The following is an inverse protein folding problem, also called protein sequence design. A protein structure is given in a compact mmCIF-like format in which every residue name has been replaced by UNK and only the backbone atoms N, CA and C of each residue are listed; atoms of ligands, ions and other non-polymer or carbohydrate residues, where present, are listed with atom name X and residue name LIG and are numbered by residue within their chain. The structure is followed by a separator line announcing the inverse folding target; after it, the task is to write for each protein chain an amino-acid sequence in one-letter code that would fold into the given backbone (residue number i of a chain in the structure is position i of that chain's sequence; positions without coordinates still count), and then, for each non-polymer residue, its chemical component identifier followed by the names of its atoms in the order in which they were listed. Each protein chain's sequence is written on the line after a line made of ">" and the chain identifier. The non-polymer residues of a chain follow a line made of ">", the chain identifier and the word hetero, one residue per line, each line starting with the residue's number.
data_IF_254311509580
#
_entry.id   IF_254311509580
#
_cell.length_a   1.000
_cell.length_b   1.000
_cell.length_c   1.000
_cell.angle_alpha   90.00
_cell.angle_beta   90.00
_cell.angle_gamma   90.00
#
_symmetry.space_group_name_H-M   'P 1'
#
loop_
_entity.id
_entity.type
_entity.pdbx_description
1 polymer ?
#
# COMPACT_ATOMS: atom_id res chain seq x y z
N UNK A 1 27.22 -13.74 7.78
CA UNK A 1 27.82 -12.94 9.42
C UNK A 1 26.76 -14.11 10.21
N UNK A 2 27.36 -14.03 11.58
CA UNK A 2 26.05 -14.60 12.54
C UNK A 2 25.33 -13.28 13.25
N UNK A 3 24.26 -13.64 13.44
CA UNK A 3 23.20 -12.86 14.30
C UNK A 3 24.29 -11.69 15.22
N UNK A 4 24.92 -12.36 16.18
CA UNK A 4 25.94 -11.48 17.20
C UNK A 4 26.18 -9.99 16.32
N UNK A 5 27.22 -11.06 15.09
CA UNK A 5 27.99 -9.80 14.37
C UNK A 5 27.10 -8.80 13.79
N UNK A 6 25.91 -8.86 13.63
CA UNK A 6 24.79 -8.02 12.38
C UNK A 6 24.24 -7.27 13.84
N UNK A 7 23.67 -7.42 14.57
CA UNK A 7 23.41 -7.09 16.12
C UNK A 7 24.34 -6.08 16.47
N UNK A 8 25.65 -6.39 16.56
CA UNK A 8 26.49 -5.40 17.04
C UNK A 8 26.89 -4.38 16.35
N UNK A 9 26.90 -4.87 14.74
CA UNK A 9 27.08 -3.96 13.88
C UNK A 9 25.97 -3.03 14.03
N UNK A 10 24.74 -3.27 13.73
CA UNK A 10 24.10 -1.94 13.69
C UNK A 10 23.65 -1.43 14.91
N UNK A 11 23.88 -1.90 16.31
CA UNK A 11 24.04 -0.95 17.61
C UNK A 11 24.78 -0.06 17.28
N UNK A 12 26.58 -0.21 16.79
CA UNK A 12 27.44 0.83 16.38
C UNK A 12 26.91 1.52 15.65
N UNK A 13 26.54 1.52 14.42
CA UNK A 13 26.03 2.19 13.34
C UNK A 13 24.75 3.12 13.79
N UNK A 14 24.29 3.12 14.69
CA UNK A 14 23.03 3.77 15.76
C UNK A 14 23.83 4.75 16.65
N UNK A 15 24.83 4.60 16.88
CA UNK A 15 26.08 5.10 18.08
C UNK A 15 25.23 4.92 19.28
N UNK A 16 25.10 3.61 19.51
CA UNK A 16 23.85 2.91 20.72
C UNK A 16 25.57 2.13 21.94
N UNK A 17 25.35 2.06 22.73
CA UNK A 17 25.67 1.20 24.29
C UNK A 17 24.61 0.34 23.47
N UNK A 18 25.53 -0.78 24.59
CA UNK A 18 24.81 -2.28 24.66
C UNK A 18 23.46 -1.91 25.79
N UNK A 19 23.73 -1.03 27.09
CA UNK A 19 22.63 -0.22 27.40
C UNK A 19 21.02 -0.08 27.41
N UNK A 20 21.80 0.98 25.94
CA UNK A 20 20.77 1.46 25.55
C UNK A 20 19.84 0.78 24.51
N UNK A 21 20.73 -0.05 23.99
CA UNK A 21 19.91 -1.10 22.41
C UNK A 21 19.45 -2.18 23.44
N UNK A 22 19.44 -2.45 24.84
CA UNK A 22 18.63 -3.73 25.61
C UNK A 22 17.65 -2.86 26.06
N UNK A 23 17.27 -1.46 26.02
CA UNK A 23 16.64 -0.81 26.79
C UNK A 23 15.30 -0.66 25.62
N UNK A 24 15.78 -0.29 24.36
CA UNK A 24 14.90 -0.22 23.13
C UNK A 24 14.58 -1.87 22.63
N UNK A 25 15.61 -3.03 23.08
CA UNK A 25 14.72 -4.42 22.64
C UNK A 25 13.82 -4.59 23.94
N UNK A 26 13.86 -4.32 24.99
CA UNK A 26 13.18 -4.42 26.23
C UNK A 26 13.42 -5.76 26.93
N UNK A 27 14.76 -6.00 26.69
CA UNK A 27 15.81 -6.84 27.72
C UNK A 27 17.03 -6.35 28.23
N UNK A 28 18.15 -7.39 28.97
CA UNK A 28 19.34 -6.61 29.77
C UNK A 28 20.28 -6.68 28.72
N UNK A 29 21.48 -5.96 29.16
CA UNK A 29 22.75 -5.64 28.87
C UNK A 29 23.85 -6.94 28.32
N UNK A 30 23.30 -7.62 29.46
CA UNK A 30 23.76 -9.35 29.62
C UNK A 30 23.12 -10.30 28.60
N UNK A 31 21.87 -10.30 27.90
CA UNK A 31 21.59 -10.74 27.06
C UNK A 31 22.06 -10.11 25.82
N UNK A 32 22.29 -8.58 25.39
CA UNK A 32 22.95 -8.39 24.01
C UNK A 32 24.19 -8.94 24.26
N UNK A 33 25.20 -8.60 25.24
CA UNK A 33 26.28 -8.35 25.74
C UNK A 33 26.35 -10.49 25.21
N UNK A 34 25.73 -11.39 25.31
CA UNK A 34 25.98 -12.64 25.50
C UNK A 34 25.51 -12.91 24.15
N UNK A 35 24.84 -11.91 23.41
CA UNK A 35 24.62 -12.01 21.72
C UNK A 35 25.64 -11.57 21.01
N UNK A 36 26.30 -10.81 21.38
CA UNK A 36 27.11 -10.03 20.58
C UNK A 36 28.42 -10.75 20.54
N UNK A 37 28.87 -11.57 21.88
CA UNK A 37 29.89 -12.78 22.29
C UNK A 37 29.71 -13.87 21.83
N UNK A 38 28.63 -14.30 20.91
CA UNK A 38 28.34 -15.65 20.37
C UNK A 38 28.03 -16.48 21.62
N UNK A 39 28.01 -16.04 22.70
CA UNK A 39 27.65 -16.82 24.23
C UNK A 39 26.34 -17.60 23.78
N UNK A 40 25.56 -16.89 23.33
CA UNK A 40 23.99 -17.59 23.34
C UNK A 40 23.65 -16.89 21.89
N UNK A 41 22.82 -18.33 21.30
CA UNK A 41 22.31 -18.24 20.19
C UNK A 41 20.58 -18.21 20.37
N UNK A 42 20.02 -16.81 19.36
CA UNK A 42 19.26 -16.57 20.01
C UNK A 42 18.07 -17.73 19.36
N UNK A 43 16.58 -17.45 19.75
CA UNK A 43 15.72 -18.32 19.04
C UNK A 43 15.20 -17.83 18.02
N UNK A 44 14.33 -18.20 17.05
CA UNK A 44 13.40 -17.58 16.18
C UNK A 44 13.01 -16.34 16.31
N UNK A 45 11.64 -16.67 17.36
CA UNK A 45 10.73 -15.81 17.98
C UNK A 45 11.57 -14.68 18.88
N UNK A 46 13.15 -14.57 18.83
CA UNK A 46 13.73 -13.52 19.53
C UNK A 46 14.21 -12.58 18.47
N UNK A 47 14.28 -13.12 17.76
CA UNK A 47 15.10 -12.92 16.24
C UNK A 47 14.21 -11.76 15.50
N UNK A 48 12.63 -12.37 15.47
CA UNK A 48 11.68 -11.59 15.17
C UNK A 48 11.31 -10.15 15.77
N UNK A 49 11.50 -10.72 17.26
CA UNK A 49 10.58 -9.36 18.00
C UNK A 49 11.84 -7.98 18.06
N UNK A 50 13.24 -8.53 17.98
CA UNK A 50 13.86 -7.59 17.67
C UNK A 50 13.78 -6.92 16.53
N UNK A 51 13.88 -7.66 15.38
CA UNK A 51 13.47 -7.05 13.88
C UNK A 51 12.72 -6.00 13.94
N UNK A 52 11.40 -6.66 14.36
CA UNK A 52 10.36 -5.50 14.67
C UNK A 52 10.42 -4.23 15.40
N UNK A 53 11.33 -4.40 16.53
CA UNK A 53 11.58 -3.16 17.84
C UNK A 53 12.68 -2.67 16.82
N UNK A 54 13.40 -2.84 16.08
CA UNK A 54 14.84 -2.13 15.08
C UNK A 54 13.69 -1.70 13.79
N UNK A 55 12.87 -1.96 13.56
CA UNK A 55 11.93 -1.65 12.42
C UNK A 55 12.73 -1.98 10.87
N UNK A 56 13.60 -3.16 11.09
CA UNK A 56 14.31 -4.02 10.19
C UNK A 56 13.26 -5.32 9.90
N UNK A 57 13.76 -5.77 8.31
CA UNK A 57 13.43 -6.95 8.16
C UNK A 57 14.21 -8.03 8.91
N UNK A 58 13.54 -9.35 9.27
CA UNK A 58 14.20 -10.46 9.73
C UNK A 58 15.04 -11.09 8.88
N UNK A 59 15.52 -10.92 7.73
CA UNK A 59 16.50 -10.95 6.65
C UNK A 59 17.49 -10.64 7.46
N UNK A 60 17.12 -9.50 7.82
CA UNK A 60 18.49 -8.40 8.18
C UNK A 60 19.25 -8.82 9.37
N UNK A 61 18.64 -9.73 10.08
CA UNK A 61 19.40 -9.93 11.47
C UNK A 61 19.31 -11.77 11.18
N UNK A 62 18.57 -12.35 10.85
CA UNK A 62 19.02 -13.64 10.15
C UNK A 62 20.67 -14.03 9.82
N UNK A 63 20.75 -13.06 8.98
CA UNK A 63 22.44 -13.50 8.59
C UNK A 63 22.06 -13.90 7.05
N UNK A 64 21.06 -14.24 6.68
CA UNK A 64 20.61 -14.48 4.83
C UNK A 64 20.94 -12.96 4.36
N UNK A 65 22.06 -12.87 3.88
CA UNK A 65 22.36 -11.24 3.17
C UNK A 65 21.25 -11.56 2.28
N UNK A 66 20.68 -10.07 1.87
CA UNK A 66 19.55 -9.48 1.37
C UNK A 66 20.99 -9.36 0.19
N UNK A 67 20.84 -9.78 -1.08
CA UNK A 67 21.33 -9.73 -2.70
C UNK A 67 21.62 -8.15 -2.73
N UNK A 68 20.87 -7.16 -2.13
CA UNK A 68 20.95 -5.69 -2.43
C UNK A 68 22.07 -5.25 -0.89
N UNK A 69 22.39 -4.30 -1.61
CA UNK A 69 22.85 -3.18 -1.00
C UNK A 69 22.35 -2.36 0.23
N UNK A 70 23.08 -2.07 1.28
CA UNK A 70 21.82 -1.61 2.19
C UNK A 70 21.16 0.01 2.12
N UNK A 71 21.75 0.23 1.17
CA UNK A 71 21.20 1.72 0.78
C UNK A 71 19.76 1.31 -0.23
N UNK A 72 19.96 0.52 -0.82
CA UNK A 72 18.34 -0.50 -1.51
C UNK A 72 17.59 -0.81 -0.40
N UNK A 73 17.89 -1.26 0.38
CA UNK A 73 17.03 -2.21 1.65
C UNK A 73 15.77 -0.66 1.51
N UNK A 74 14.46 -0.93 1.28
CA UNK A 74 13.54 0.04 1.83
C UNK A 74 13.65 0.72 3.32
N UNK A 75 13.56 1.47 3.55
CA UNK A 75 13.76 2.24 4.66
C UNK A 75 11.83 2.77 5.24
N UNK A 76 11.51 1.73 5.78
CA UNK A 76 10.22 1.58 5.72
C UNK A 76 9.30 0.14 6.21
N UNK A 77 8.62 -0.04 6.88
CA UNK A 77 7.85 -1.06 7.20
C UNK A 77 7.00 -1.26 6.01
N UNK A 78 6.67 -2.47 6.15
CA UNK A 78 5.23 -3.04 5.37
C UNK A 78 3.81 -3.22 6.12
N UNK A 79 2.91 -2.32 4.94
CA UNK A 79 1.86 -2.95 5.90
C UNK A 79 1.14 -3.67 4.75
N UNK A 80 0.04 -4.21 5.28
CA UNK A 80 -1.28 -5.11 4.22
C UNK A 80 -2.64 -4.11 4.30
N UNK A 81 -2.62 -4.03 2.70
CA UNK A 81 -3.96 -3.02 2.44
C UNK A 81 -5.03 -4.51 1.77
N UNK A 82 -6.04 -4.42 1.99
CA UNK A 82 -6.78 -5.48 1.64
C UNK A 82 -7.34 -4.88 -0.12
N UNK A 83 -7.19 -6.09 -1.05
CA UNK A 83 -7.29 -6.22 -2.57
C UNK A 83 -9.25 -6.03 -2.62
N UNK A 84 -10.00 -5.28 -3.32
CA UNK A 84 -11.44 -5.54 -3.33
C UNK A 84 -11.83 -5.59 -4.64
N UNK A 85 -12.51 -7.13 -4.55
CA UNK A 85 -12.87 -7.13 -5.66
C UNK A 85 -14.63 -6.37 -6.27
N UNK A 86 -14.39 -7.07 -7.76
CA UNK A 86 -15.84 -5.93 -8.15
C UNK A 86 -16.73 -6.17 -7.73
N UNK A 87 -17.30 -6.79 -6.74
CA UNK A 87 -18.37 -7.59 -5.92
C UNK A 87 -18.44 -5.98 -4.33
N UNK A 88 -17.46 -5.63 -4.41
CA UNK A 88 -17.76 -4.82 -2.93
C UNK A 88 -18.14 -3.37 -3.13
N UNK A 89 -19.47 -3.27 -4.08
CA UNK A 89 -20.02 -1.71 -4.25
C UNK A 89 -20.66 -1.03 -3.46
N UNK A 90 -21.28 -1.73 -2.53
CA UNK A 90 -21.92 -1.27 -1.15
C UNK A 90 -21.26 -0.30 -0.56
N UNK A 91 -19.68 -0.89 0.80
CA UNK A 91 -18.90 -0.15 1.55
C UNK A 91 -17.94 -0.93 1.09
N UNK A 92 -16.78 -0.15 1.03
CA UNK A 92 -15.79 -1.33 0.96
C UNK A 92 -15.34 -1.10 2.40
N UNK A 93 -15.85 -2.18 2.79
CA UNK A 93 -16.03 -2.76 4.42
C UNK A 93 -15.06 -4.42 4.51
N UNK A 94 -13.93 -4.17 5.11
CA UNK A 94 -13.29 -5.23 4.93
C UNK A 94 -14.04 -5.94 6.16
N UNK A 95 -14.87 -7.10 6.11
CA UNK A 95 -15.19 -7.87 7.39
C UNK A 95 -14.63 -9.15 7.67
N UNK A 96 -13.44 -9.05 8.21
CA UNK A 96 -12.67 -10.54 8.79
C UNK A 96 -13.66 -11.47 8.99
N UNK A 97 -12.93 -12.89 7.56
CA UNK A 97 -13.22 -14.18 7.58
C UNK A 97 -13.92 -14.12 5.85
N UNK A 98 -14.13 -12.90 5.20
CA UNK A 98 -15.04 -13.34 3.84
C UNK A 98 -13.98 -13.30 3.17
N UNK A 99 -13.25 -13.76 3.17
CA UNK A 99 -11.68 -14.32 1.97
C UNK A 99 -11.02 -13.15 1.41
N UNK A 100 -11.14 -11.83 2.17
CA UNK A 100 -10.50 -10.70 1.38
C UNK A 100 -8.99 -11.22 1.22
N UNK A 101 -8.37 -11.17 -0.27
CA UNK A 101 -6.80 -11.09 -0.25
C UNK A 101 -6.23 -9.50 -0.07
N UNK A 102 -5.03 -9.66 0.76
CA UNK A 102 -4.27 -8.74 1.20
C UNK A 102 -2.57 -8.70 0.44
N UNK A 103 -2.85 -7.42 -0.09
CA UNK A 103 -1.61 -7.13 -0.43
C UNK A 103 0.39 -6.19 0.28
N UNK A 104 1.00 -6.96 0.00
CA UNK A 104 1.81 -6.01 1.10
C UNK A 104 2.79 -4.27 0.09
N UNK A 105 2.22 -3.88 0.60
CA UNK A 105 2.65 -2.13 0.76
C UNK A 105 3.89 -1.75 1.06
N UNK A 106 4.29 -0.70 1.02
CA UNK A 106 5.24 0.12 1.35
C UNK A 106 4.73 0.98 2.42
N UNK A 107 5.58 1.31 3.50
CA UNK A 107 4.31 2.72 4.66
C UNK A 107 4.01 3.76 4.08
N UNK A 108 5.00 4.02 3.43
CA UNK A 108 4.46 5.75 3.00
C UNK A 108 4.06 5.59 1.89
N UNK A 109 3.49 4.32 1.16
CA UNK A 109 2.55 4.82 -0.07
C UNK A 109 1.33 4.76 0.25
N UNK A 110 0.22 6.19 0.46
CA UNK A 110 -0.46 6.81 1.20
C UNK A 110 -1.96 6.29 0.22
N UNK A 111 -1.84 4.62 0.42
CA UNK A 111 -3.18 3.89 -0.05
C UNK A 111 -4.04 3.52 1.07
N UNK A 112 -5.07 2.66 0.78
CA UNK A 112 -5.95 2.28 2.04
C UNK A 112 -6.67 0.80 1.44
N UNK A 113 -6.50 0.99 -0.25
CA UNK A 113 -7.19 -0.57 -0.50
C UNK A 113 -6.20 -0.63 -2.12
N UNK A 114 -6.56 -1.76 -2.45
CA UNK A 114 -6.16 -1.89 -4.04
C UNK A 114 -7.28 -2.44 -4.36
N UNK A 115 -7.34 -2.50 -6.03
CA UNK A 115 -8.19 -3.13 -6.98
C UNK A 115 -7.33 -4.08 -7.86
N UNK A 116 -7.75 -5.06 -9.01
CA UNK A 116 -7.67 -5.19 -9.64
C UNK A 116 -8.22 -4.87 -10.75
N UNK A 117 -7.58 -4.26 -11.62
CA UNK A 117 -8.09 -3.30 -13.04
C UNK A 117 -8.76 -4.59 -14.28
N UNK A 118 -9.33 -4.23 -14.40
CA UNK A 118 -10.71 -5.46 -15.36
C UNK A 118 -10.65 -4.25 -16.80
N UNK A 119 -10.64 -5.22 -17.99
CA UNK A 119 -11.14 -4.34 -19.18
C UNK A 119 -9.91 -3.70 -19.79
N UNK A 120 -9.70 -2.20 -20.53
CA UNK A 120 -8.81 -1.93 -21.15
C UNK A 120 -8.94 -0.38 -21.26
N UNK A 121 -10.05 0.39 -20.85
CA UNK A 121 -10.57 1.19 -20.90
C UNK A 121 -9.33 2.29 -20.61
N UNK A 122 -8.46 2.01 -19.74
CA UNK A 122 -7.13 2.98 -18.78
C UNK A 122 -5.94 2.46 -19.59
N UNK A 123 -6.08 1.97 -20.96
CA UNK A 123 -4.94 1.13 -21.52
C UNK A 123 -3.80 2.54 -21.55
N UNK A 124 -4.39 4.04 -22.15
CA UNK A 124 -4.07 5.23 -22.49
C UNK A 124 -2.85 5.39 -21.23
N UNK A 125 -3.07 5.05 -19.69
CA UNK A 125 -2.51 5.38 -18.71
C UNK A 125 -1.76 4.46 -18.28
N UNK A 126 -1.29 3.42 -19.57
CA UNK A 126 -0.50 1.82 -19.37
C UNK A 126 -1.33 1.29 -18.24
N UNK A 127 -2.50 1.06 -17.48
CA UNK A 127 -3.42 0.51 -16.70
C UNK A 127 -3.93 -0.71 -17.67
N UNK A 128 -3.91 -2.07 -17.28
CA UNK A 128 -3.87 -2.71 -18.21
C UNK A 128 -4.74 -3.80 -17.45
N UNK A 129 -5.74 -4.99 -18.14
CA UNK A 129 -6.72 -5.69 -17.06
C UNK A 129 -5.34 -6.59 -16.63
N UNK A 130 -5.37 -7.08 -15.00
CA UNK A 130 -4.31 -7.83 -14.12
C UNK A 130 -3.81 -6.93 -13.26
N UNK A 131 -3.59 -5.34 -13.45
CA UNK A 131 -2.96 -4.49 -13.07
C UNK A 131 -3.58 -4.40 -11.78
N UNK A 132 -2.57 -3.91 -10.76
CA UNK A 132 -2.89 -3.70 -9.42
C UNK A 132 -3.19 -2.08 -8.74
N UNK A 133 -4.27 -1.81 -8.78
CA UNK A 133 -4.26 -0.25 -8.76
C UNK A 133 -4.71 -0.06 -7.31
N UNK A 134 -3.31 1.15 -6.71
CA UNK A 134 -3.55 1.37 -4.85
C UNK A 134 -4.37 2.35 -5.08
N UNK A 135 -5.35 2.56 -4.44
CA UNK A 135 -6.32 3.27 -4.11
C UNK A 135 -6.19 4.60 -2.71
N UNK A 136 -6.47 5.24 -2.37
CA UNK A 136 -6.36 6.38 -1.05
C UNK A 136 -8.05 6.62 -1.31
N UNK A 137 -8.51 6.35 -0.08
CA UNK A 137 -10.14 6.33 0.43
C UNK A 137 -10.73 7.92 -0.04
N UNK A 138 -10.82 8.65 -0.30
CA UNK A 138 -11.04 10.06 -0.83
C UNK A 138 -12.80 10.36 -1.31
N UNK A 139 -13.84 11.10 -0.43
CA UNK A 139 -14.70 11.40 -1.25
C UNK A 139 -14.58 12.31 -2.39
N UNK A 140 -13.33 13.27 -2.12
CA UNK A 140 -13.62 14.21 -3.38
C UNK A 140 -12.18 14.16 -4.03
N UNK A 141 -12.35 13.76 -5.15
CA UNK A 141 -10.69 13.88 -6.25
C UNK A 141 -10.96 15.12 -7.23
N UNK A 142 -9.67 15.55 -7.55
CA UNK A 142 -9.77 16.62 -8.36
C UNK A 142 -10.02 16.36 -9.68
N UNK A 143 -10.18 17.35 -10.58
CA UNK A 143 -10.40 17.18 -12.14
C UNK A 143 -8.96 16.61 -13.12
N UNK A 144 -9.12 15.44 -13.64
CA UNK A 144 -7.82 14.82 -13.71
C UNK A 144 -7.62 13.82 -13.61
N UNK A 145 -7.52 13.13 -12.26
CA UNK A 145 -7.47 12.49 -11.61
C UNK A 145 -7.81 11.01 -11.77
N UNK A 146 -7.38 10.03 -11.86
CA UNK A 146 -7.95 8.76 -12.14
C UNK A 146 -8.45 8.06 -10.39
N UNK A 147 -9.90 8.00 -10.54
CA UNK A 147 -10.97 7.59 -9.72
C UNK A 147 -10.99 6.45 -9.73
N UNK A 148 -11.15 5.47 -8.72
CA UNK A 148 -12.19 4.70 -8.16
C UNK A 148 -13.46 5.04 -8.15
N UNK A 149 -14.54 4.40 -9.13
CA UNK A 149 -15.82 5.29 -9.04
C UNK A 149 -16.65 3.82 -8.83
N UNK A 150 -17.91 3.56 -8.04
CA UNK A 150 -18.80 2.27 -7.65
C UNK A 150 -20.02 3.31 -8.76
N UNK A 151 -20.35 2.63 -9.87
CA UNK A 151 -21.14 2.66 -10.70
C UNK A 151 -22.28 1.96 -10.43
N UNK A 152 -23.50 1.82 -9.90
CA UNK A 152 -24.94 0.61 -9.72
C UNK A 152 -24.02 -0.43 -8.71
N UNK A 153 -24.12 -1.59 -9.37
CA UNK A 153 -22.95 -2.53 -8.82
C UNK A 153 -21.56 -3.01 -9.27
N UNK A 154 -21.12 -1.81 -9.91
CA UNK A 154 -19.67 -2.22 -10.40
C UNK A 154 -19.06 -1.22 -10.20
N UNK A 155 -17.35 -1.56 -10.16
CA UNK A 155 -16.40 -0.39 -9.61
C UNK A 155 -15.44 -0.30 -11.14
N UNK A 156 -15.31 0.51 -11.37
CA UNK A 156 -14.14 1.33 -12.46
C UNK A 156 -13.92 2.56 -12.40
N UNK A 157 -12.50 1.80 -12.94
CA UNK A 157 -11.31 3.24 -13.10
C UNK A 157 -11.71 4.58 -14.22
N UNK A 158 -11.39 5.59 -13.57
CA UNK A 158 -11.53 6.44 -15.03
C UNK A 158 -11.16 8.09 -14.34
N UNK A 159 -10.96 8.65 -15.25
CA UNK A 159 -10.69 10.31 -15.07
C UNK A 159 -12.05 11.10 -14.78
N UNK A 160 -11.74 11.52 -13.78
CA UNK A 160 -12.77 12.82 -13.36
C UNK A 160 -12.43 13.63 -13.99
N UNK A 161 -13.86 14.23 -14.61
CA UNK A 161 -14.19 15.40 -15.24
C UNK A 161 -15.10 16.36 -14.60
N UNK A 162 -15.10 17.78 -14.02
CA UNK A 162 -16.45 18.47 -13.36
C UNK A 162 -16.53 19.54 -14.75
N UNK A 163 -17.75 19.92 -15.13
CA UNK A 163 -18.30 20.68 -16.25
C UNK A 163 -19.04 21.42 -15.46
N UNK A 164 -18.47 23.03 -14.99
CA UNK A 164 -18.89 24.39 -14.30
C UNK A 164 -19.96 24.79 -15.37
N UNK A 165 -21.10 25.09 -14.89
CA UNK A 165 -22.01 26.58 -15.57
C UNK A 165 -21.27 27.41 -15.42
N UNK A 166 -22.02 28.70 -15.77
CA UNK A 166 -21.56 30.08 -16.06
C UNK A 166 -21.49 30.37 -14.34
N UNK A 167 -22.25 29.95 -13.21
CA UNK A 167 -22.51 30.07 -12.12
C UNK A 167 -21.29 29.69 -11.06
N UNK A 168 -20.63 29.06 -11.45
CA UNK A 168 -19.51 28.23 -11.25
C UNK A 168 -19.91 26.79 -10.58
N UNK A 169 -21.09 26.87 -10.39
CA UNK A 169 -21.36 25.21 -10.35
C UNK A 169 -21.40 24.09 -10.93
N UNK A 170 -21.12 22.73 -10.34
CA UNK A 170 -21.19 21.71 -11.08
C UNK A 170 -22.15 21.48 -11.86
N UNK A 171 -22.25 21.46 -13.08
CA UNK A 171 -23.80 20.77 -13.92
C UNK A 171 -23.47 19.19 -13.77
N UNK A 172 -22.76 18.72 -14.14
CA UNK A 172 -22.31 17.30 -14.39
C UNK A 172 -20.72 16.78 -14.32
N UNK A 173 -20.67 15.60 -14.02
CA UNK A 173 -19.81 14.93 -14.02
C UNK A 173 -19.29 14.47 -15.05
N UNK A 174 -18.05 14.30 -15.80
CA UNK A 174 -18.06 12.97 -16.76
C UNK A 174 -16.85 12.49 -16.05
N UNK A 175 -16.87 10.56 -16.29
CA UNK A 175 -16.13 9.66 -16.28
C UNK A 175 -15.24 9.51 -17.72
N UNK A 176 -13.59 9.57 -17.66
CA UNK A 176 -13.17 9.72 -19.07
C UNK A 176 -12.41 8.09 -18.85
N UNK A 177 -12.84 7.74 -19.99
CA UNK A 177 -11.59 6.44 -20.53
C UNK A 177 -10.55 7.12 -20.82
N UNK A 178 -8.99 6.77 -20.96
CA UNK A 178 -8.05 6.83 -21.38
C UNK A 178 -7.75 6.20 -22.65
N UNK A 179 -8.53 5.23 -23.08
CA UNK A 179 -8.45 4.25 -24.10
C UNK A 179 -9.83 5.02 -25.19
N UNK A 180 -9.25 5.54 -26.41
CA UNK A 180 -10.38 6.35 -27.30
C UNK A 180 -11.49 5.42 -27.95
N UNK A 181 -11.17 4.36 -27.97
CA UNK A 181 -11.97 3.21 -27.80
C UNK A 181 -13.64 3.27 -27.01
N UNK A 182 -13.05 3.69 -26.22
CA UNK A 182 -14.35 4.07 -25.15
C UNK A 182 -15.34 5.76 -25.09
N UNK A 183 -16.22 5.76 -24.62
CA UNK A 183 -16.98 7.01 -25.01
C UNK A 183 -17.08 7.54 -23.43
N UNK A 184 -17.02 8.62 -22.94
CA UNK A 184 -16.91 9.38 -21.76
C UNK A 184 -18.64 8.92 -20.93
N UNK A 185 -18.90 8.70 -19.55
CA UNK A 185 -19.31 8.35 -18.72
C UNK A 185 -20.50 9.76 -18.38
N UNK A 186 -21.38 10.18 -18.93
CA UNK A 186 -22.29 11.27 -17.88
C UNK A 186 -22.96 11.04 -16.79
N UNK A 187 -22.51 12.24 -15.74
CA UNK A 187 -22.93 11.63 -14.15
C UNK A 187 -23.66 12.95 -13.44
N UNK A 188 -24.63 13.06 -13.10
CA UNK A 188 -25.18 13.98 -12.38
C UNK A 188 -26.47 14.92 -13.66
N UNK A 189 -26.58 14.72 -14.60
CA UNK A 189 -27.48 15.40 -15.89
C UNK A 189 -28.94 14.81 -15.20
N UNK A 190 -29.88 16.07 -15.39
CA UNK A 190 -31.52 15.45 -15.28
C UNK A 190 -32.05 14.28 -15.82
N UNK A 191 -32.45 13.42 -15.03
CA UNK A 191 -33.08 12.07 -15.37
C UNK A 191 -32.13 10.90 -15.02
N UNK A 192 -30.96 11.39 -14.04
CA UNK A 192 -29.48 10.05 -13.81
C UNK A 192 -30.36 9.38 -12.69
N UNK A 193 -30.24 8.04 -12.80
CA UNK A 193 -30.86 7.45 -12.40
C UNK A 193 -29.82 6.45 -11.37
N UNK A 194 -28.62 6.51 -11.97
CA UNK A 194 -27.53 5.34 -11.79
C UNK A 194 -27.06 5.61 -10.43
N UNK A 195 -26.69 5.33 -9.13
CA UNK A 195 -25.99 5.02 -8.37
C UNK A 195 -24.46 5.33 -8.37
N UNK A 196 -23.74 6.33 -8.23
CA UNK A 196 -22.45 6.58 -8.69
C UNK A 196 -21.89 6.93 -6.93
N UNK A 197 -20.76 6.53 -6.77
CA UNK A 197 -19.44 6.96 -5.64
C UNK A 197 -18.53 6.83 -5.91
N UNK A 198 -17.70 8.26 -5.61
CA UNK A 198 -16.04 8.05 -5.57
C UNK A 198 -15.89 7.23 -3.93
N UNK A 199 -14.92 6.03 -4.58
CA UNK A 199 -14.46 5.11 -3.43
C UNK A 199 -13.35 5.83 -3.18
N UNK A 200 -12.27 6.73 -3.98
CA UNK A 200 -10.92 7.25 -4.02
C UNK A 200 -10.13 7.45 -5.30
N UNK A 201 -8.68 7.96 -4.95
CA UNK A 201 -7.85 8.06 -5.85
C UNK A 201 -6.49 7.13 -6.26
N UNK A 202 -6.44 6.89 -7.70
CA UNK A 202 -5.67 5.98 -8.05
C UNK A 202 -4.13 6.66 -7.55
N UNK A 203 -3.24 6.63 -6.74
CA UNK A 203 -1.82 6.83 -6.18
C UNK A 203 -0.87 5.99 -6.42
N UNK A 204 -1.10 4.72 -6.84
CA UNK A 204 0.08 3.81 -7.63
C UNK A 204 -0.65 2.59 -8.71
N UNK A 205 0.09 2.11 -9.47
CA UNK A 205 0.10 0.99 -10.20
C UNK A 205 1.22 -0.12 -10.15
N UNK A 206 1.02 -0.89 -9.63
CA UNK A 206 1.80 -2.39 -9.73
C UNK A 206 1.04 -3.32 -11.36
N UNK A 207 2.35 -2.97 -12.45
CA UNK A 207 2.01 -3.96 -13.28
C UNK A 207 2.35 -5.59 -12.99
N UNK A 208 1.30 -6.15 -13.60
CA UNK A 208 1.63 -7.64 -13.83
C UNK A 208 2.39 -8.15 -15.02
N UNK A 209 2.73 -8.79 -15.10
CA UNK A 209 4.32 -9.61 -16.16
C UNK A 209 3.55 -10.68 -17.05
#
# INVERSE_FOLDING_TARGET
>A
MEFGDILRQLRLERGLSQDELAALLGTTKQVISRYETKKRVPRLSVVSDFAEKLGIPLSALSGETPLMPPEMLPVGGRRRVPILGSAACGEPIYKPGDGTEFISVEDDLPCDFALIAQGDSMTGDRIYSGDIVFIRSKEHVQDGDIAAVALDNEVTLKHVRRLRGADGNVVFTQLLPSNPAYSPIDIGGEGETRMVRILGKAVAVRFML
#
